data_IF_487336705740
#
_entry.id   IF_487336705740
#
_cell.length_a   1.000
_cell.length_b   1.000
_cell.length_c   1.000
_cell.angle_alpha   90.00
_cell.angle_beta   90.00
_cell.angle_gamma   90.00
#
_symmetry.space_group_name_H-M   'P 1'
#
loop_
_entity.id
_entity.type
_entity.pdbx_description
1 polymer ?
#
# COMPACT_ATOMS: atom_id res chain seq x y z
N UNK A 1 11.58 3.89 -8.83
CA UNK A 1 11.35 2.55 -9.04
C UNK A 1 10.46 2.06 -10.01
N UNK A 2 10.48 1.15 -10.99
CA UNK A 2 8.99 0.53 -11.71
C UNK A 2 8.44 -0.74 -11.13
N UNK A 3 7.05 -0.70 -10.88
CA UNK A 3 6.66 -2.00 -10.19
C UNK A 3 6.31 -2.96 -10.70
N UNK A 4 6.61 -4.22 -10.47
CA UNK A 4 7.00 -5.59 -10.85
C UNK A 4 5.90 -6.20 -10.09
N UNK A 5 5.63 -6.00 -8.63
CA UNK A 5 4.71 -6.83 -8.25
C UNK A 5 3.67 -6.10 -7.03
N UNK A 6 2.69 -6.39 -6.96
CA UNK A 6 1.83 -5.88 -5.74
C UNK A 6 1.99 -7.07 -4.83
N UNK A 7 1.85 -6.78 -3.82
CA UNK A 7 1.48 -7.66 -2.74
C UNK A 7 0.32 -6.97 -1.18
N UNK A 8 -0.25 -7.90 -1.26
CA UNK A 8 -1.55 -6.88 -0.33
C UNK A 8 -2.04 -8.09 0.59
N UNK A 9 -2.49 -7.63 1.71
CA UNK A 9 -2.81 -8.11 2.77
C UNK A 9 -4.63 -8.84 2.54
N UNK A 10 -5.19 -9.70 3.22
CA UNK A 10 -6.70 -10.29 2.54
C UNK A 10 -7.05 -10.78 4.18
N UNK A 11 -6.61 -9.81 5.39
CA UNK A 11 -7.48 -10.21 6.89
C UNK A 11 -8.79 -11.03 7.08
N UNK A 12 -8.91 -12.11 6.99
CA UNK A 12 -10.02 -12.99 7.99
C UNK A 12 -9.87 -13.98 8.86
N UNK A 13 -11.22 -13.43 9.48
CA UNK A 13 -11.14 -13.97 11.08
C UNK A 13 -9.71 -13.84 11.83
N UNK A 14 -8.79 -13.22 11.89
CA UNK A 14 -7.53 -13.03 12.05
C UNK A 14 -6.23 -13.69 11.66
N UNK A 15 -6.77 -14.26 10.51
CA UNK A 15 -5.31 -14.62 9.73
C UNK A 15 -5.03 -14.00 8.51
N UNK A 16 -4.03 -13.93 7.28
CA UNK A 16 -3.86 -13.25 6.22
C UNK A 16 -3.71 -14.08 5.47
N UNK A 17 -4.81 -13.71 4.16
CA UNK A 17 -5.04 -14.60 3.25
C UNK A 17 -4.02 -13.59 1.65
N UNK A 18 -2.79 -13.34 2.29
CA UNK A 18 -2.64 -12.53 1.33
C UNK A 18 -2.44 -12.72 -0.52
N UNK A 19 -2.26 -11.65 -1.14
CA UNK A 19 -2.71 -11.90 -2.21
C UNK A 19 -1.70 -11.25 -3.27
N UNK A 20 -1.30 -11.41 -4.02
CA UNK A 20 0.07 -11.00 -5.29
C UNK A 20 -0.73 -10.64 -6.82
N UNK A 21 -0.18 -9.50 -7.20
CA UNK A 21 -0.52 -9.02 -8.79
C UNK A 21 0.98 -9.17 -8.85
N UNK A 22 1.35 -9.50 -10.65
CA UNK A 22 2.41 -9.46 -11.14
C UNK A 22 2.06 -8.50 -12.36
N UNK A 23 2.67 -7.38 -12.59
CA UNK A 23 2.75 -6.77 -13.31
C UNK A 23 1.81 -5.71 -13.89
N UNK A 24 1.43 -5.57 -12.13
CA UNK A 24 0.26 -4.23 -12.19
C UNK A 24 -0.08 -3.18 -12.85
N UNK A 25 -1.22 -3.06 -13.31
CA UNK A 25 -1.33 -1.89 -14.22
C UNK A 25 -1.91 -0.23 -13.49
N UNK A 26 -1.65 0.56 -13.60
CA UNK A 26 -2.35 1.75 -12.36
C UNK A 26 -3.64 1.37 -12.04
N UNK A 27 -5.17 1.23 -12.83
CA UNK A 27 -6.30 0.82 -12.32
C UNK A 27 -6.08 -0.65 -11.35
N UNK A 28 -4.89 -1.24 -11.24
CA UNK A 28 -4.91 -2.34 -10.31
C UNK A 28 -4.40 -1.72 -9.05
N UNK A 29 -3.00 -0.91 -9.17
CA UNK A 29 -3.04 0.07 -7.80
C UNK A 29 -3.93 0.56 -6.97
N UNK A 30 -4.53 1.73 -8.35
CA UNK A 30 -5.77 2.68 -7.96
C UNK A 30 -6.93 1.92 -7.03
N UNK A 31 -7.43 0.70 -7.94
CA UNK A 31 -8.20 -0.33 -7.29
C UNK A 31 -8.27 -0.71 -5.83
N UNK A 32 -6.63 -1.06 -5.34
CA UNK A 32 -6.40 -1.29 -4.27
C UNK A 32 -6.03 -0.86 -3.36
N UNK A 33 -5.98 0.53 -3.48
CA UNK A 33 -5.92 1.85 -2.65
C UNK A 33 -7.23 1.97 -2.25
N UNK A 34 -8.36 1.86 -3.37
CA UNK A 34 -9.80 2.16 -2.71
C UNK A 34 -10.19 0.97 -2.13
N UNK A 35 -9.77 0.08 -2.15
CA UNK A 35 -10.22 -1.43 -1.16
C UNK A 35 -9.68 -1.10 0.46
N UNK A 36 -8.52 -0.07 0.78
CA UNK A 36 -8.31 -0.32 1.65
C UNK A 36 -8.88 0.20 2.59
N UNK A 37 -9.67 -0.65 3.47
CA UNK A 37 -10.53 -0.16 4.70
C UNK A 37 -10.12 -0.49 6.11
N UNK A 38 -8.77 -0.44 6.14
CA UNK A 38 -8.56 -0.46 7.57
C UNK A 38 -8.60 -1.74 8.41
N UNK A 39 -9.40 -3.04 7.82
CA UNK A 39 -10.01 -4.20 8.56
C UNK A 39 -9.83 -5.15 7.37
N UNK A 40 -9.87 -5.01 6.23
CA UNK A 40 -9.46 -6.71 5.66
C UNK A 40 -8.35 -6.32 4.23
N UNK A 41 -7.80 -5.58 3.93
CA UNK A 41 -7.40 -4.66 3.55
C UNK A 41 -6.78 -3.73 4.16
N UNK A 42 -5.08 -4.12 4.56
CA UNK A 42 -4.87 -2.83 5.45
C UNK A 42 -3.50 -2.55 5.18
N UNK A 43 -2.80 -3.12 4.05
CA UNK A 43 -1.27 -3.43 3.66
C UNK A 43 -1.52 -3.62 2.18
N UNK A 44 -1.14 -2.79 1.25
CA UNK A 44 -0.15 -3.12 0.04
C UNK A 44 1.72 -2.67 0.29
N UNK A 45 2.32 -3.70 -0.07
CA UNK A 45 3.85 -3.47 -0.92
C UNK A 45 3.94 -3.47 -2.47
N UNK A 46 4.32 -2.53 -2.91
CA UNK A 46 4.91 -2.58 -4.25
C UNK A 46 6.08 -2.84 -4.64
N UNK A 47 6.80 -3.49 -5.23
CA UNK A 47 8.49 -3.82 -5.23
C UNK A 47 8.76 -4.03 -6.86
N UNK A 48 10.34 -3.77 -7.34
CA UNK A 48 10.78 -4.09 -8.62
C UNK A 48 11.37 -6.09 -9.03
N UNK A 49 10.83 -6.41 -7.76
CA UNK A 49 11.38 -7.36 -8.01
C UNK A 49 12.50 -8.12 -7.37
N UNK A 50 13.10 -7.02 -5.95
CA UNK A 50 14.11 -6.86 -5.48
C UNK A 50 13.30 -6.26 -3.82
N UNK A 51 13.17 -7.75 -3.22
CA UNK A 51 12.78 -7.49 -1.62
C UNK A 51 13.17 -6.21 -0.88
N UNK A 52 14.64 -5.69 -1.07
CA UNK A 52 15.18 -4.92 -0.31
C UNK A 52 14.60 -3.22 -0.63
N UNK A 53 13.91 -3.37 -2.32
CA UNK A 53 13.57 -2.10 -2.59
C UNK A 53 11.70 -2.32 -2.82
N UNK A 54 11.16 -1.49 -2.05
CA UNK A 54 9.50 -1.44 -2.34
C UNK A 54 9.44 -0.32 -1.30
N UNK A 55 7.98 0.36 -2.15
CA UNK A 55 7.27 0.49 -1.50
C UNK A 55 5.98 0.50 -0.82
N UNK A 56 5.46 1.02 0.13
CA UNK A 56 4.29 0.60 1.23
C UNK A 56 3.11 1.32 1.60
N UNK A 57 1.74 0.81 1.55
CA UNK A 57 1.38 1.75 2.08
C UNK A 57 0.29 0.71 3.04
N UNK A 58 0.16 1.28 4.11
CA UNK A 58 -0.38 0.92 5.33
C UNK A 58 -1.47 1.80 5.68
N UNK A 59 -3.01 1.25 5.88
CA UNK A 59 -4.12 2.00 6.40
C UNK A 59 -5.46 1.76 6.27
N UNK A 60 -5.98 2.59 5.84
CA UNK A 60 -7.42 3.05 5.08
C UNK A 60 -8.58 2.69 5.97
N UNK A 61 -7.95 2.78 7.50
CA UNK A 61 -8.92 3.53 8.55
C UNK A 61 -9.28 4.59 8.56
N UNK A 62 -10.70 5.24 8.26
CA UNK A 62 -11.11 6.18 8.22
C UNK A 62 -9.97 7.68 7.44
N UNK A 63 -9.49 6.52 6.61
CA UNK A 63 -9.01 7.39 5.05
C UNK A 63 -7.50 7.81 5.38
N UNK A 64 -6.92 7.46 6.76
CA UNK A 64 -5.38 7.82 7.14
C UNK A 64 -4.86 6.41 6.72
N UNK A 65 -3.26 7.07 6.12
CA UNK A 65 -2.65 6.22 5.43
C UNK A 65 -1.26 6.52 5.95
N UNK A 66 -0.52 5.31 6.50
CA UNK A 66 1.14 5.76 6.17
C UNK A 66 1.98 5.19 5.05
N UNK A 67 2.61 5.67 4.45
CA UNK A 67 3.61 5.49 2.94
C UNK A 67 4.60 5.14 3.87
N UNK A 68 5.81 3.88 2.88
CA UNK A 68 6.97 4.17 3.64
C UNK A 68 7.39 3.83 2.40
N UNK A 69 8.76 4.01 1.79
CA UNK A 69 9.86 3.40 0.76
C UNK A 69 11.58 2.94 1.72
N UNK A 70 11.80 1.89 1.36
CA UNK A 70 12.76 1.19 1.61
C UNK A 70 13.13 0.85 -0.03
N UNK A 71 15.09 1.47 0.30
CA UNK A 71 16.06 2.08 -0.63
C UNK A 71 17.18 0.93 0.01
N UNK A 72 17.38 -0.10 -0.62
CA UNK A 72 18.12 -1.04 0.29
C UNK A 72 18.24 -1.72 1.60
N UNK A 73 17.19 -1.81 1.93
CA UNK A 73 17.21 -1.86 3.60
C UNK A 73 17.28 -0.76 4.33
N UNK A 74 17.49 0.38 3.60
CA UNK A 74 16.78 1.84 4.35
C UNK A 74 15.72 2.51 3.99
N UNK A 75 14.81 2.07 5.61
CA UNK A 75 13.34 2.29 5.33
C UNK A 75 12.98 4.27 5.56
N UNK A 76 12.66 4.90 4.96
CA UNK A 76 11.93 6.18 5.00
C UNK A 76 10.75 6.38 5.40
N UNK A 77 10.24 6.96 6.03
CA UNK A 77 8.20 6.95 6.73
C UNK A 77 7.80 8.04 6.75
N UNK A 78 7.01 8.31 5.66
CA UNK A 78 5.50 9.08 5.56
C UNK A 78 4.51 9.10 6.35
N UNK A 79 3.64 10.21 6.90
CA UNK A 79 2.22 9.77 7.50
C UNK A 79 1.65 10.98 6.59
N UNK A 80 0.71 9.75 5.85
CA UNK A 80 -0.16 11.09 4.93
C UNK A 80 -0.91 11.62 5.35
N UNK A 81 -1.21 12.89 5.79
CA UNK A 81 -2.13 12.92 6.90
C UNK A 81 -3.43 13.87 6.11
N UNK A 82 -4.43 14.07 6.25
CA UNK A 82 -5.38 14.79 5.14
C UNK A 82 -5.83 16.35 6.21
N UNK A 83 -5.10 17.21 5.13
CA UNK A 83 -5.18 18.79 5.71
C UNK A 83 -7.08 18.87 5.84
N UNK A 84 -7.60 18.58 6.71
CA UNK A 84 -9.29 19.19 6.14
C UNK A 84 -9.42 20.26 5.76
N UNK A 85 -8.71 21.46 5.37
CA UNK A 85 -8.53 22.14 4.92
C UNK A 85 -8.35 22.61 3.40
N UNK A 86 -8.02 20.73 2.61
CA UNK A 86 -7.49 21.02 1.24
C UNK A 86 -8.96 20.82 0.53
N UNK A 87 -9.40 21.96 0.33
CA UNK A 87 -10.58 21.75 -0.95
C UNK A 87 -10.02 21.37 -2.30
N UNK A 88 -10.43 20.37 -3.00
CA UNK A 88 -9.90 19.41 -4.09
C UNK A 88 -10.34 20.23 -5.03
N UNK A 89 -9.82 21.05 -5.82
CA UNK A 89 -10.83 21.31 -6.85
C UNK A 89 -10.91 20.92 -8.29
#
# INVERSE_FOLDING_TARGET
MYVKRVYYDNLKKGNDFGTEIELPGWEDIEGLINKMDGKVVTQMIMDNGNEDNYFCIGGGNEGLYNVFISENDSEIVWSLVTDNNLKVC
#
